data_IF_351206343493
#
_entry.id   IF_351206343493
#
_cell.length_a   1.000
_cell.length_b   1.000
_cell.length_c   1.000
_cell.angle_alpha   90.00
_cell.angle_beta   90.00
_cell.angle_gamma   90.00
#
_symmetry.space_group_name_H-M   'P 1'
#
loop_
_entity.id
_entity.type
_entity.pdbx_description
1 polymer ?
#
# COMPACT_ATOMS: atom_id res chain seq x y z
N UNK A 1 -23.38 -71.49 -31.25
CA UNK A 1 -24.78 -70.46 -31.49
C UNK A 1 -25.01 -69.83 -30.35
N UNK A 2 -24.70 -68.58 -30.59
CA UNK A 2 -25.06 -67.80 -31.78
C UNK A 2 -24.76 -66.44 -31.50
N UNK A 3 -23.97 -65.86 -32.33
CA UNK A 3 -23.78 -64.17 -33.06
C UNK A 3 -25.36 -63.81 -33.37
N UNK A 4 -25.73 -62.62 -33.04
CA UNK A 4 -25.56 -60.92 -33.56
C UNK A 4 -25.08 -60.13 -32.59
N UNK A 5 -24.21 -59.01 -33.45
CA UNK A 5 -24.14 -58.11 -34.36
C UNK A 5 -25.63 -57.29 -34.04
N UNK A 6 -24.58 -55.94 -33.83
CA UNK A 6 -25.48 -54.66 -33.69
C UNK A 6 -24.03 -53.44 -33.82
N UNK A 7 -23.40 -52.86 -34.18
CA UNK A 7 -23.22 -51.61 -35.10
C UNK A 7 -24.00 -50.47 -34.44
N UNK A 8 -23.13 -49.14 -34.45
CA UNK A 8 -22.70 -48.74 -35.02
C UNK A 8 -22.45 -47.27 -34.50
N UNK A 9 -21.58 -46.71 -33.80
CA UNK A 9 -21.70 -45.27 -33.99
C UNK A 9 -19.92 -45.02 -33.32
N UNK A 10 -19.45 -44.67 -34.65
CA UNK A 10 -18.27 -43.65 -34.71
C UNK A 10 -18.48 -42.15 -34.57
N UNK A 11 -17.65 -41.82 -34.02
CA UNK A 11 -16.86 -40.25 -33.50
C UNK A 11 -15.90 -40.50 -33.13
N UNK A 12 -14.42 -40.26 -33.73
CA UNK A 12 -13.42 -39.42 -33.77
C UNK A 12 -13.33 -38.57 -32.82
N UNK A 13 -12.35 -38.46 -31.86
CA UNK A 13 -11.65 -37.24 -31.77
C UNK A 13 -10.49 -37.55 -30.91
N UNK A 14 -9.25 -37.42 -31.33
CA UNK A 14 -8.26 -37.03 -31.43
C UNK A 14 -7.58 -37.54 -29.46
N UNK A 15 -6.80 -38.49 -29.62
CA UNK A 15 -5.24 -38.63 -28.49
C UNK A 15 -4.59 -37.38 -28.80
N UNK A 16 -4.43 -36.29 -27.83
CA UNK A 16 -3.69 -35.35 -27.49
C UNK A 16 -3.11 -35.53 -25.91
N UNK A 17 -2.79 -36.53 -25.00
CA UNK A 17 -1.98 -36.38 -24.05
C UNK A 17 -2.67 -35.38 -22.63
N UNK A 18 -3.18 -36.17 -22.27
CA UNK A 18 -2.94 -35.27 -20.53
C UNK A 18 -2.09 -34.11 -20.03
N UNK A 19 -2.37 -33.34 -20.02
CA UNK A 19 -2.30 -32.06 -19.22
C UNK A 19 -2.98 -32.01 -18.06
N UNK A 20 -2.51 -32.64 -17.07
CA UNK A 20 -3.51 -32.58 -15.67
C UNK A 20 -3.04 -30.95 -15.14
N UNK A 21 -4.18 -30.14 -15.84
CA UNK A 21 -4.06 -28.75 -14.79
C UNK A 21 -4.93 -29.23 -14.12
N UNK A 22 -4.14 -29.77 -13.15
CA UNK A 22 -4.65 -29.51 -11.58
C UNK A 22 -4.70 -27.85 -11.52
N UNK A 23 -6.33 -27.26 -11.68
CA UNK A 23 -6.74 -25.77 -11.23
C UNK A 23 -6.06 -26.27 -9.55
N UNK A 24 -4.86 -25.73 -8.27
CA UNK A 24 -4.96 -25.17 -7.44
C UNK A 24 -6.48 -24.24 -7.51
N UNK A 25 -7.72 -24.14 -6.91
CA UNK A 25 -8.51 -22.86 -6.21
C UNK A 25 -7.45 -23.14 -5.14
N UNK A 26 -6.69 -21.80 -5.09
CA UNK A 26 -5.81 -21.30 -4.12
C UNK A 26 -6.90 -20.35 -3.74
N UNK A 27 -7.75 -21.08 -3.06
CA UNK A 27 -8.55 -20.42 -1.91
C UNK A 27 -7.31 -20.74 -0.89
N UNK A 28 -6.21 -20.32 -0.62
CA UNK A 28 -5.21 -19.93 0.43
C UNK A 28 -5.69 -18.78 1.56
N UNK A 29 -6.29 -19.13 2.33
CA UNK A 29 -6.27 -18.42 3.84
C UNK A 29 -4.88 -19.10 4.39
N UNK A 30 -4.01 -17.62 3.49
CA UNK A 30 -2.88 -17.27 4.62
C UNK A 30 -3.30 -16.72 5.52
N UNK A 31 -3.05 -17.48 6.81
CA UNK A 31 -3.32 -15.94 7.92
C UNK A 31 -1.99 -14.86 8.20
N UNK A 32 -2.15 -14.27 6.49
CA UNK A 32 -1.35 -13.21 6.66
C UNK A 32 -1.91 -12.42 7.54
N UNK A 33 -1.31 -11.58 8.53
CA UNK A 33 -1.25 -10.92 9.64
C UNK A 33 -1.10 -9.98 9.52
N UNK A 34 -2.92 -9.19 9.39
CA UNK A 34 -3.09 -8.54 8.37
C UNK A 34 -2.61 -6.97 9.14
N UNK A 35 -1.23 -6.54 8.57
CA UNK A 35 -0.66 -5.36 8.85
C UNK A 35 -0.95 -4.39 8.55
N UNK A 36 -1.28 -3.45 9.43
CA UNK A 36 -2.18 -2.29 9.45
C UNK A 36 -1.42 -1.28 8.89
N UNK A 37 -1.61 -0.23 8.43
CA UNK A 37 -1.15 1.20 8.25
C UNK A 37 -0.55 1.77 9.19
N UNK A 38 -0.88 1.58 10.70
CA UNK A 38 -0.45 2.14 11.40
C UNK A 38 1.04 0.96 12.55
N UNK A 39 1.26 -0.20 12.20
CA UNK A 39 1.55 -1.26 12.03
C UNK A 39 3.00 -0.66 11.24
N UNK A 40 2.61 -0.41 10.03
CA UNK A 40 3.64 0.04 8.83
C UNK A 40 4.78 1.56 9.41
N UNK A 41 3.77 2.17 9.94
CA UNK A 41 4.17 3.87 10.24
C UNK A 41 4.70 3.42 11.80
N UNK A 42 4.76 2.50 12.40
CA UNK A 42 5.36 2.40 13.71
C UNK A 42 6.61 1.81 13.37
N UNK A 43 6.44 0.69 12.65
CA UNK A 43 8.20 -0.25 12.46
C UNK A 43 8.91 0.93 11.29
N UNK A 44 8.61 1.72 10.63
CA UNK A 44 9.05 3.18 10.13
C UNK A 44 9.80 3.92 11.07
N UNK A 45 8.55 4.87 12.09
CA UNK A 45 8.86 6.14 12.79
C UNK A 45 9.98 5.28 13.85
N UNK A 46 9.76 4.00 14.25
CA UNK A 46 10.33 3.39 15.73
C UNK A 46 9.89 4.15 17.23
N UNK A 47 11.21 5.06 17.47
CA UNK A 47 11.39 5.95 18.89
C UNK A 47 10.42 7.14 18.62
N UNK A 48 10.21 7.74 17.49
CA UNK A 48 10.14 9.37 17.31
C UNK A 48 11.12 10.39 17.63
N UNK A 49 12.39 9.86 17.27
CA UNK A 49 13.22 10.59 17.90
C UNK A 49 13.39 12.16 16.80
N UNK A 50 14.10 13.07 17.07
CA UNK A 50 14.97 13.62 16.78
C UNK A 50 15.34 13.36 14.71
N UNK A 51 16.35 12.22 15.11
CA UNK A 51 16.64 11.46 13.93
C UNK A 51 15.19 11.12 12.73
N UNK A 52 14.58 10.43 13.78
CA UNK A 52 13.36 9.52 13.31
C UNK A 52 12.80 10.82 12.50
N UNK A 53 12.44 12.25 12.88
CA UNK A 53 12.07 13.16 12.04
C UNK A 53 12.25 13.81 11.20
N UNK A 54 13.92 14.09 11.40
CA UNK A 54 14.83 14.39 10.41
C UNK A 54 15.36 13.48 9.26
N UNK A 55 15.05 12.35 8.84
CA UNK A 55 14.87 11.23 7.89
C UNK A 55 13.50 11.54 7.24
N UNK A 56 12.30 11.42 8.02
CA UNK A 56 11.19 12.16 7.48
C UNK A 56 11.27 13.26 6.75
N UNK A 57 11.53 14.41 7.06
CA UNK A 57 11.98 15.45 6.14
C UNK A 57 12.96 15.32 5.16
N UNK A 58 14.32 14.20 5.50
CA UNK A 58 14.93 14.40 4.35
C UNK A 58 14.11 13.62 2.71
N UNK A 59 13.21 12.51 3.48
CA UNK A 59 12.78 11.63 2.54
C UNK A 59 11.38 12.42 1.87
N UNK A 60 10.95 13.87 2.16
CA UNK A 60 9.89 14.61 1.82
C UNK A 60 10.92 15.60 0.99
N UNK A 61 12.07 15.92 0.92
CA UNK A 61 12.78 16.62 0.15
C UNK A 61 12.93 18.11 1.20
N UNK A 62 12.46 17.54 2.09
CA UNK A 62 12.95 18.77 3.35
C UNK A 62 14.32 19.29 3.77
N UNK A 63 14.77 20.47 4.54
CA UNK A 63 16.23 20.16 5.33
C UNK A 63 15.81 19.13 6.25
N UNK A 64 16.76 18.00 6.25
CA UNK A 64 17.40 17.36 7.38
C UNK A 64 17.94 17.59 8.60
N UNK A 65 18.70 18.76 8.92
CA UNK A 65 19.40 19.37 9.94
C UNK A 65 18.57 20.25 10.69
N UNK A 66 17.62 19.79 10.77
CA UNK A 66 16.66 20.83 11.39
C UNK A 66 16.27 20.73 13.11
N UNK A 67 16.89 21.29 13.87
CA UNK A 67 17.77 21.44 15.22
C UNK A 67 16.32 20.94 15.97
N UNK A 68 15.03 20.37 16.21
CA UNK A 68 13.89 20.16 17.04
C UNK A 68 12.80 19.14 16.46
N UNK A 69 12.30 18.53 16.83
CA UNK A 69 11.07 18.20 16.08
C UNK A 69 10.18 19.13 16.00
N UNK A 70 10.01 20.25 17.05
CA UNK A 70 8.93 20.93 16.61
C UNK A 70 9.09 21.69 15.15
N UNK A 71 10.05 22.34 14.50
CA UNK A 71 10.59 22.26 13.58
C UNK A 71 10.83 21.47 12.30
N UNK A 72 11.03 20.29 12.89
CA UNK A 72 10.55 19.41 11.23
C UNK A 72 9.25 18.76 11.58
N UNK A 73 8.37 19.08 12.48
CA UNK A 73 6.48 19.34 12.45
C UNK A 73 5.97 20.35 11.45
N UNK A 74 6.79 21.53 11.82
CA UNK A 74 6.59 23.15 11.18
C UNK A 74 6.40 22.74 9.47
N UNK A 75 7.97 22.17 9.38
CA UNK A 75 8.17 21.66 7.91
C UNK A 75 7.62 20.92 7.16
N UNK A 76 6.60 19.80 7.86
CA UNK A 76 5.57 18.78 7.25
C UNK A 76 4.15 19.57 6.86
N UNK A 77 4.23 20.37 7.69
CA UNK A 77 2.91 21.41 7.18
C UNK A 77 2.87 21.77 5.87
N UNK A 78 4.09 22.20 5.18
CA UNK A 78 3.91 22.76 4.34
C UNK A 78 3.63 21.71 2.81
N UNK A 79 4.24 20.26 3.40
CA UNK A 79 4.21 19.44 2.47
C UNK A 79 2.81 18.68 2.39
N UNK A 80 1.85 18.58 1.27
CA UNK A 80 1.25 17.74 0.83
C UNK A 80 1.44 16.39 0.30
N UNK A 81 1.62 15.23 0.73
CA UNK A 81 1.96 13.81 0.81
C UNK A 81 0.79 13.26 0.86
N UNK A 82 0.71 12.16 0.16
CA UNK A 82 -0.38 10.76 0.92
C UNK A 82 0.63 9.54 1.67
N UNK A 83 0.08 9.47 2.82
CA UNK A 83 0.69 9.02 3.76
C UNK A 83 0.95 7.30 3.43
N UNK A 84 -0.19 6.59 2.81
CA UNK A 84 -0.72 5.12 2.75
C UNK A 84 0.68 4.91 1.47
N UNK A 85 0.54 6.03 0.75
CA UNK A 85 1.73 6.09 -0.33
C UNK A 85 2.93 6.01 0.02
N UNK A 86 3.24 7.13 0.78
CA UNK A 86 4.45 6.99 1.23
C UNK A 86 5.07 5.60 1.85
N UNK A 87 4.04 4.93 2.96
CA UNK A 87 4.52 3.79 3.37
C UNK A 87 4.89 2.72 2.34
N UNK A 88 4.08 2.43 0.96
CA UNK A 88 4.02 1.96 0.53
C UNK A 88 5.25 1.72 -1.12
N UNK A 89 5.85 3.43 -0.91
CA UNK A 89 7.08 3.57 -1.53
C UNK A 89 8.03 2.33 -1.05
N UNK A 90 9.17 1.85 -1.99
CA UNK A 90 10.13 0.86 -1.70
C UNK A 90 11.16 1.94 -1.85
N UNK A 91 11.71 3.01 -2.83
CA UNK A 91 12.71 3.76 -2.97
C UNK A 91 12.16 5.19 -2.60
N UNK A 92 12.36 5.05 -1.67
CA UNK A 92 12.31 6.57 -0.96
C UNK A 92 14.15 7.06 -1.22
N UNK A 93 13.89 9.15 -1.44
CA UNK A 93 12.70 9.78 -1.77
C UNK A 93 12.15 9.19 -3.38
N UNK A 94 13.07 9.10 -3.87
CA UNK A 94 12.65 9.32 -5.63
C UNK A 94 10.69 8.67 -6.22
N UNK A 95 10.30 7.69 -5.51
CA UNK A 95 9.12 7.35 -5.85
C UNK A 95 7.93 7.40 -5.05
N UNK A 96 8.37 8.87 -4.06
CA UNK A 96 7.26 9.62 -3.39
C UNK A 96 6.67 10.61 -3.78
N UNK A 97 5.28 10.71 -4.58
CA UNK A 97 4.66 11.44 -4.53
C UNK A 97 4.30 12.83 -3.85
N UNK A 98 4.68 13.86 -4.22
CA UNK A 98 4.44 15.29 -3.45
C UNK A 98 3.77 16.11 -4.02
N UNK A 99 2.37 16.58 -3.66
CA UNK A 99 1.37 17.52 -4.17
C UNK A 99 1.47 18.81 -3.94
N UNK A 100 1.70 19.44 -4.66
CA UNK A 100 1.55 20.65 -5.11
C UNK A 100 0.89 21.97 -4.23
N UNK A 101 -0.85 21.25 -3.61
CA UNK A 101 -1.49 21.32 -3.01
C UNK A 101 -2.46 20.50 -2.52
N UNK A 102 -3.33 21.26 -1.80
CA UNK A 102 -3.82 19.99 -1.18
C UNK A 102 -5.01 19.45 -1.38
N UNK A 103 -5.47 20.51 -2.95
CA UNK A 103 -6.86 19.84 -3.83
C UNK A 103 -6.24 18.58 -4.83
N UNK A 104 -5.08 18.56 -5.17
CA UNK A 104 -4.52 17.61 -5.68
C UNK A 104 -4.60 16.32 -4.49
N UNK A 105 -3.93 16.48 -3.60
CA UNK A 105 -3.79 15.22 -2.61
C UNK A 105 -4.88 14.85 -2.94
N UNK A 106 -6.37 15.81 -2.41
CA UNK A 106 -7.73 14.89 -2.16
C UNK A 106 -7.85 14.34 -3.51
N UNK A 107 -7.77 15.03 -4.46
CA UNK A 107 -8.40 14.42 -5.84
C UNK A 107 -7.47 12.79 -6.35
N UNK A 108 -6.99 12.85 -5.85
CA UNK A 108 -5.94 11.40 -5.98
C UNK A 108 -6.29 10.32 -4.52
N UNK A 109 -6.27 10.94 -3.59
CA UNK A 109 -6.30 9.78 -2.86
C UNK A 109 -7.62 9.46 -2.93
N UNK A 110 -9.03 10.76 -3.23
CA UNK A 110 -10.10 9.62 -3.43
C UNK A 110 -9.80 8.90 -4.59
N UNK A 111 -9.62 9.52 -5.69
CA UNK A 111 -9.77 8.33 -6.77
C UNK A 111 -8.73 7.09 -6.52
N UNK A 112 -7.77 6.91 -5.98
CA UNK A 112 -7.04 5.41 -5.50
C UNK A 112 -7.93 4.80 -3.54
N UNK A 113 -9.05 5.43 -3.21
CA UNK A 113 -9.28 5.34 -2.01
C UNK A 113 -8.44 5.47 -0.95
N UNK A 114 -7.36 5.78 -0.89
CA UNK A 114 -5.87 5.76 -0.57
C UNK A 114 -6.08 6.76 0.91
N UNK A 115 -6.60 6.12 1.89
CA UNK A 115 -7.56 7.07 2.90
C UNK A 115 -6.67 6.57 3.99
N UNK A 116 -6.43 7.31 5.34
CA UNK A 116 -5.72 7.11 6.44
C UNK A 116 -6.71 7.20 7.75
N UNK A 117 -6.76 6.22 8.31
CA UNK A 117 -7.25 6.24 9.35
C UNK A 117 -7.14 7.49 10.55
N UNK A 118 -7.76 8.37 10.51
CA UNK A 118 -7.30 9.85 11.07
C UNK A 118 -7.60 9.40 12.89
N UNK A 119 -8.55 8.48 13.29
CA UNK A 119 -8.60 8.46 14.66
C UNK A 119 -7.39 7.62 15.46
N UNK A 120 -6.73 6.41 14.83
CA UNK A 120 -5.91 5.68 15.36
C UNK A 120 -4.45 6.51 15.12
N UNK A 121 -4.43 8.08 14.81
CA UNK A 121 -3.44 8.88 15.30
C UNK A 121 -2.75 9.19 16.49
N UNK A 122 -1.70 8.78 17.51
CA UNK A 122 -1.30 9.68 18.23
C UNK A 122 -1.16 10.91 18.67
N UNK A 123 -1.44 11.42 19.21
CA UNK A 123 -1.27 13.15 20.18
C UNK A 123 0.14 13.42 19.53
N UNK A 124 0.71 14.48 19.20
CA UNK A 124 1.99 14.57 18.56
C UNK A 124 2.53 14.04 17.75
N UNK A 125 2.27 12.97 17.33
CA UNK A 125 2.80 12.49 15.82
C UNK A 125 2.77 13.24 15.02
N UNK A 126 3.96 13.14 13.90
CA UNK A 126 3.83 14.12 12.71
C UNK A 126 3.16 13.40 11.41
N UNK A 127 2.29 12.01 12.22
CA UNK A 127 1.26 11.90 11.07
C UNK A 127 0.13 12.39 11.47
N UNK A 128 -0.19 13.03 12.55
CA UNK A 128 -1.13 14.03 12.44
C UNK A 128 -0.72 15.46 11.95
N UNK A 129 0.39 15.80 11.65
CA UNK A 129 0.81 17.02 11.07
C UNK A 129 0.88 17.01 8.99
N UNK A 130 1.14 15.28 9.56
CA UNK A 130 1.29 15.60 7.51
C UNK A 130 -0.19 15.14 7.28
N UNK A 131 -1.12 14.65 8.09
CA UNK A 131 -2.53 14.32 7.69
C UNK A 131 -3.39 15.54 7.34
N UNK A 132 -3.63 15.79 6.01
CA UNK A 132 -4.26 16.97 5.94
C UNK A 132 -6.22 16.38 6.32
N UNK A 133 -6.65 17.52 6.36
CA UNK A 133 -7.92 17.74 6.41
C UNK A 133 -8.25 17.29 4.87
N UNK A 134 -8.87 16.31 4.66
CA UNK A 134 -9.46 15.88 3.07
C UNK A 134 -11.09 15.80 3.06
N UNK A 135 -12.00 16.45 3.47
CA UNK A 135 -12.99 16.80 3.71
C UNK A 135 -13.17 18.28 3.95
N UNK A 136 -14.05 19.02 3.39
CA UNK A 136 -14.61 20.53 3.37
C UNK A 136 -15.49 21.01 4.21
#
# INVERSE_FOLDING_TARGET
>A
MARPLDEDSDSDRVDHSAVIVLTPSNSSESSSKHVTLMDQWNDYFKKGTLQDFQRLCAYLGLPSDLPSKTKCRDALKSINVNIKQFLQCGNKPDDVELFKNRKELIVWTRKRKAFFPRHQLPKGSPLRTLLKHMFN
#
